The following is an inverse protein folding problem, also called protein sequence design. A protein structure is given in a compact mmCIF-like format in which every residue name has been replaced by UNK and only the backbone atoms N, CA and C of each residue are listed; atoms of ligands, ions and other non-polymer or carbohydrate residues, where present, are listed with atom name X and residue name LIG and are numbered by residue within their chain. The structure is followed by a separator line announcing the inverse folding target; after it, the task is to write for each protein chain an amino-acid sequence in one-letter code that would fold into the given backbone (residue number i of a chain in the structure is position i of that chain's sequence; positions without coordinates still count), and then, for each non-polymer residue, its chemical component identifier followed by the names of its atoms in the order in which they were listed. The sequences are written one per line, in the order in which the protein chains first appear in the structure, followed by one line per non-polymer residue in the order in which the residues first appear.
data_IF_110599501777
#
_entry.id   IF_110599501777
#
_cell.length_a   1.000
_cell.length_b   1.000
_cell.length_c   1.000
_cell.angle_alpha   90.00
_cell.angle_beta   90.00
_cell.angle_gamma   90.00
#
_symmetry.space_group_name_H-M   'P 1'
#
loop_
_entity.id
_entity.type
_entity.pdbx_description
1 polymer ?
#
# COMPACT_ATOMS: atom_id res chain seq x y z
N UNK A 1 -95.42 -4.44 17.53
CA UNK A 1 -95.02 -3.39 18.48
C UNK A 1 -93.39 -4.07 18.23
N UNK A 2 -92.79 -5.16 18.51
CA UNK A 2 -91.50 -5.86 18.82
C UNK A 2 -90.79 -5.36 17.66
N UNK A 3 -91.44 -5.79 16.10
CA UNK A 3 -90.82 -6.01 15.07
C UNK A 3 -90.21 -4.41 14.72
N UNK A 4 -90.98 -3.99 14.67
CA UNK A 4 -90.21 -1.81 14.25
C UNK A 4 -89.14 -1.48 15.33
N UNK A 5 -88.74 -2.06 16.03
CA UNK A 5 -88.03 -1.41 17.32
C UNK A 5 -86.56 -2.46 16.31
N UNK A 6 -86.64 -3.86 16.24
CA UNK A 6 -85.56 -4.02 15.81
C UNK A 6 -84.93 -3.45 13.96
N UNK A 7 -86.03 -3.30 13.37
CA UNK A 7 -85.60 -3.22 12.08
C UNK A 7 -85.02 -1.92 11.73
N UNK A 8 -85.55 -0.79 12.59
CA UNK A 8 -84.92 0.60 12.66
C UNK A 8 -83.70 0.68 12.65
N UNK A 9 -82.69 0.44 13.71
CA UNK A 9 -81.49 -0.11 13.73
C UNK A 9 -80.54 -0.44 12.26
N UNK A 10 -81.23 -1.59 12.12
CA UNK A 10 -80.60 -2.13 10.41
C UNK A 10 -81.05 -1.03 8.96
N UNK A 11 -82.47 -0.66 9.15
CA UNK A 11 -82.22 0.79 8.17
C UNK A 11 -81.37 1.96 8.52
N UNK A 12 -81.28 2.34 9.37
CA UNK A 12 -79.83 3.19 9.63
C UNK A 12 -79.11 3.12 9.36
N UNK A 13 -78.56 2.09 9.23
CA UNK A 13 -76.74 1.34 9.42
C UNK A 13 -76.90 1.05 7.36
N UNK A 14 -77.87 0.92 7.18
CA UNK A 14 -77.98 0.79 5.17
C UNK A 14 -77.81 2.30 4.80
N UNK A 15 -78.26 3.47 5.65
CA UNK A 15 -78.04 4.53 4.96
C UNK A 15 -76.71 5.29 5.55
N UNK A 16 -75.72 4.50 6.75
CA UNK A 16 -74.83 5.51 6.88
C UNK A 16 -73.93 5.44 5.74
N UNK A 17 -73.56 6.64 5.95
CA UNK A 17 -72.77 6.42 4.51
C UNK A 17 -71.35 6.54 5.30
N UNK A 18 -71.21 6.97 6.50
CA UNK A 18 -69.64 6.83 7.24
C UNK A 18 -68.98 5.64 7.61
N UNK A 19 -69.59 4.69 7.00
CA UNK A 19 -68.80 3.54 7.17
C UNK A 19 -67.53 3.04 5.75
N UNK A 20 -67.91 4.05 5.05
CA UNK A 20 -67.07 4.05 3.66
C UNK A 20 -65.85 4.41 3.62
N UNK A 21 -65.79 5.16 4.68
CA UNK A 21 -63.71 5.45 4.86
C UNK A 21 -63.43 4.60 5.76
N UNK A 22 -63.89 3.63 6.86
CA UNK A 22 -63.79 2.50 7.25
C UNK A 22 -63.29 1.48 6.43
N UNK A 23 -64.25 1.27 5.33
CA UNK A 23 -63.98 0.16 4.24
C UNK A 23 -63.11 0.72 3.12
N UNK A 24 -62.69 1.61 3.01
CA UNK A 24 -61.49 1.80 2.28
C UNK A 24 -60.76 2.21 2.86
N UNK A 25 -60.07 2.53 4.66
CA UNK A 25 -59.06 2.18 4.61
C UNK A 25 -58.45 1.26 5.46
N UNK A 26 -59.60 0.21 4.96
CA UNK A 26 -59.86 -1.75 5.48
C UNK A 26 -59.20 -2.10 4.59
N UNK A 27 -59.71 -1.74 2.94
CA UNK A 27 -59.24 -2.15 1.84
C UNK A 27 -57.53 -1.64 1.54
N UNK A 28 -57.63 -0.50 1.82
CA UNK A 28 -56.23 0.33 1.18
C UNK A 28 -54.92 -0.52 2.51
N UNK A 29 -55.07 -0.67 3.45
CA UNK A 29 -54.38 -1.23 4.78
C UNK A 29 -53.29 -2.72 4.13
N UNK A 30 -54.35 -3.44 3.46
CA UNK A 30 -53.70 -4.69 3.36
C UNK A 30 -52.45 -4.74 2.05
N UNK A 31 -52.91 -3.97 1.36
CA UNK A 31 -51.60 -3.61 -0.43
C UNK A 31 -50.33 -2.88 0.41
N UNK A 32 -51.05 -1.54 1.46
CA UNK A 32 -50.15 -0.69 1.62
C UNK A 32 -48.92 -2.07 2.81
N UNK A 33 -49.69 -2.78 3.54
CA UNK A 33 -48.70 -3.52 4.66
C UNK A 33 -48.08 -4.68 3.49
N UNK A 34 -48.11 -5.20 2.55
CA UNK A 34 -47.43 -5.94 1.94
C UNK A 34 -46.56 -5.11 0.96
N UNK A 35 -46.98 -4.17 0.65
CA UNK A 35 -45.72 -2.76 -0.67
C UNK A 35 -44.77 -3.20 0.61
N UNK A 36 -45.31 -2.33 2.02
CA UNK A 36 -44.14 -2.27 2.84
C UNK A 36 -43.49 -3.48 3.45
N UNK A 37 -43.95 -4.53 3.65
CA UNK A 37 -43.30 -5.67 3.81
C UNK A 37 -42.54 -5.96 2.89
N UNK A 38 -42.97 -6.37 1.80
CA UNK A 38 -41.95 -6.65 0.27
C UNK A 38 -41.15 -5.96 0.10
N UNK A 39 -40.70 -4.82 0.72
CA UNK A 39 -39.56 -3.45 1.04
C UNK A 39 -38.79 -4.08 1.82
N UNK A 40 -39.29 -4.35 3.13
CA UNK A 40 -38.55 -5.06 3.88
C UNK A 40 -37.70 -6.29 3.63
N UNK A 41 -38.64 -7.33 3.19
CA UNK A 41 -37.82 -8.33 2.66
C UNK A 41 -36.55 -8.39 1.35
N UNK A 42 -36.76 -7.44 0.36
CA UNK A 42 -35.88 -6.66 -0.33
C UNK A 42 -34.90 -6.32 0.25
N UNK A 43 -35.14 -5.82 1.17
CA UNK A 43 -33.92 -4.74 1.82
C UNK A 43 -33.29 -6.08 2.81
N UNK A 44 -33.80 -6.86 3.57
CA UNK A 44 -33.13 -7.79 4.23
C UNK A 44 -32.34 -8.80 3.22
N UNK A 45 -32.71 -9.08 2.04
CA UNK A 45 -31.75 -9.79 0.86
C UNK A 45 -30.80 -9.22 0.26
N UNK A 46 -31.55 -7.84 -0.05
CA UNK A 46 -29.57 -6.72 -0.10
C UNK A 46 -28.68 -7.40 0.82
N UNK A 47 -28.99 -7.03 2.11
CA UNK A 47 -28.30 -6.79 3.40
C UNK A 47 -27.15 -8.34 3.45
N UNK A 48 -28.33 -9.18 2.91
CA UNK A 48 -27.34 -10.65 2.76
C UNK A 48 -26.47 -10.71 1.89
N UNK A 49 -27.20 -10.81 0.94
CA UNK A 49 -26.29 -10.04 -0.52
C UNK A 49 -24.86 -9.50 -0.55
N UNK A 50 -24.95 -7.87 0.31
CA UNK A 50 -23.65 -7.62 -0.17
C UNK A 50 -22.69 -8.21 1.09
N UNK A 51 -23.26 -9.19 2.55
CA UNK A 51 -22.38 -9.56 3.48
C UNK A 51 -21.63 -11.12 2.15
N UNK A 52 -22.79 -11.94 1.86
CA UNK A 52 -22.03 -12.70 0.92
C UNK A 52 -20.86 -12.46 0.19
N UNK A 53 -21.01 -11.01 -0.37
CA UNK A 53 -20.43 -10.82 -1.44
C UNK A 53 -19.06 -10.93 -1.17
N UNK A 54 -18.98 -10.12 0.69
CA UNK A 54 -17.82 -10.05 1.10
C UNK A 54 -16.54 -11.31 1.80
N UNK A 55 -18.05 -12.32 1.62
CA UNK A 55 -17.54 -13.48 2.08
C UNK A 55 -16.61 -14.27 0.93
N UNK A 56 -17.99 -13.99 0.00
CA UNK A 56 -16.88 -14.41 -1.59
C UNK A 56 -15.75 -13.93 -1.43
N UNK A 57 -15.43 -12.33 -1.70
CA UNK A 57 -14.52 -11.81 -1.41
C UNK A 57 -12.98 -12.38 -0.61
N UNK A 58 -13.61 -12.25 0.62
CA UNK A 58 -12.53 -13.21 1.84
C UNK A 58 -12.60 -14.87 1.38
N UNK A 59 -12.66 -15.36 0.61
CA UNK A 59 -12.91 -16.73 0.55
C UNK A 59 -11.90 -16.31 -0.65
N UNK A 60 -12.56 -16.10 -2.22
CA UNK A 60 -10.94 -15.61 -3.01
C UNK A 60 -9.70 -15.50 -2.57
N UNK A 61 -9.65 -14.75 -1.80
CA UNK A 61 -8.34 -13.82 -1.16
C UNK A 61 -7.85 -15.25 -0.49
N UNK A 62 -8.64 -15.96 0.39
CA UNK A 62 -7.64 -17.16 0.91
C UNK A 62 -7.08 -18.04 0.36
N UNK A 63 -7.46 -18.21 -1.40
CA UNK A 63 -6.83 -19.07 -1.75
C UNK A 63 -5.71 -18.60 -2.18
N UNK A 64 -5.47 -17.39 -2.58
CA UNK A 64 -4.03 -16.70 -3.26
C UNK A 64 -3.08 -16.15 -2.08
N UNK A 65 -3.49 -16.40 -1.03
CA UNK A 65 -2.40 -15.90 -0.12
C UNK A 65 -0.95 -16.51 -0.77
N UNK A 66 0.38 -15.99 -0.18
CA UNK A 66 1.72 -16.46 -0.32
C UNK A 66 1.73 -17.25 -0.02
N UNK A 67 1.38 -18.18 0.95
CA UNK A 67 1.01 -19.61 2.08
C UNK A 67 1.10 -20.38 1.14
N UNK A 68 -0.06 -20.01 0.18
CA UNK A 68 -1.03 -21.37 -0.22
C UNK A 68 -0.67 -21.03 -1.71
N UNK A 69 0.12 -20.44 -2.48
CA UNK A 69 0.93 -20.60 -3.78
C UNK A 69 2.07 -21.60 -3.45
N UNK A 70 2.54 -21.84 -2.39
CA UNK A 70 3.62 -22.93 -2.10
C UNK A 70 2.57 -24.42 -1.81
N UNK A 71 1.35 -24.08 -1.58
CA UNK A 71 0.37 -25.46 -1.65
C UNK A 71 0.04 -25.84 -3.09
N UNK A 72 -0.52 -26.89 -2.98
CA UNK A 72 -1.59 -27.56 -3.86
C UNK A 72 -3.09 -27.06 -4.70
N UNK A 73 -3.68 -27.35 -5.26
CA UNK A 73 -4.74 -26.29 -6.06
C UNK A 73 -5.61 -26.73 -4.69
N UNK A 74 -5.09 -28.22 -4.50
CA UNK A 74 -6.70 -28.57 -3.52
C UNK A 74 -6.72 -28.01 -1.96
N UNK A 75 -5.63 -27.79 -1.79
CA UNK A 75 -5.09 -26.87 -0.20
C UNK A 75 -5.81 -25.71 -0.63
N UNK A 76 -5.53 -24.99 -1.72
CA UNK A 76 -6.06 -23.32 -1.98
C UNK A 76 -7.80 -23.95 -2.41
N UNK A 77 -8.70 -24.43 -3.08
CA UNK A 77 -9.69 -25.03 -2.80
C UNK A 77 -10.51 -25.19 -1.32
N UNK A 78 -9.62 -26.16 -0.65
CA UNK A 78 -9.97 -26.23 0.57
C UNK A 78 -10.27 -25.11 1.72
N UNK A 79 -9.18 -24.25 1.49
CA UNK A 79 -8.87 -22.96 2.27
C UNK A 79 -10.08 -21.74 1.84
N UNK A 80 -10.19 -21.75 0.27
CA UNK A 80 -11.63 -20.52 -0.09
C UNK A 80 -13.07 -21.24 0.52
N UNK A 81 -12.93 -23.12 0.74
CA UNK A 81 -14.40 -23.07 1.18
C UNK A 81 -14.67 -22.92 2.13
N UNK A 82 -13.63 -23.68 3.23
CA UNK A 82 -13.70 -23.75 4.68
C UNK A 82 -13.93 -22.01 5.09
N UNK A 83 -13.16 -21.23 4.53
CA UNK A 83 -13.21 -19.13 4.37
C UNK A 83 -15.02 -19.39 4.51
N UNK A 84 -15.51 -19.70 3.29
CA UNK A 84 -16.98 -19.39 2.76
C UNK A 84 -17.78 -19.72 3.93
N UNK A 85 -18.17 -21.23 3.78
CA UNK A 85 -18.75 -21.96 4.78
C UNK A 85 -18.50 -21.86 6.49
N UNK A 86 -17.08 -21.10 7.06
CA UNK A 86 -17.16 -20.93 8.27
C UNK A 86 -18.03 -19.75 8.75
N UNK A 87 -17.86 -18.50 7.47
CA UNK A 87 -18.77 -17.48 7.89
C UNK A 87 -20.29 -17.79 7.17
N UNK A 88 -21.09 -18.17 6.75
CA UNK A 88 -21.80 -18.33 6.38
C UNK A 88 -23.01 -19.31 7.34
N UNK A 89 -22.10 -20.51 7.91
CA UNK A 89 -22.41 -20.73 9.04
C UNK A 89 -23.33 -20.61 10.09
N UNK A 90 -24.90 -20.73 10.21
CA UNK A 90 -25.83 -20.11 11.22
C UNK A 90 -26.11 -18.75 11.11
N UNK A 91 -26.15 -18.31 9.48
CA UNK A 91 -26.50 -17.29 9.15
C UNK A 91 -28.18 -16.84 9.28
N UNK A 92 -29.08 -16.24 9.91
CA UNK A 92 -30.22 -16.44 10.05
C UNK A 92 -30.75 -15.78 8.67
N UNK A 93 -32.31 -16.58 8.08
CA UNK A 93 -32.60 -16.19 7.03
C UNK A 93 -31.98 -16.67 5.96
N UNK A 94 -30.50 -17.40 5.66
CA UNK A 94 -29.97 -17.68 5.03
C UNK A 94 -30.62 -19.00 4.76
N UNK A 95 -30.47 -20.04 3.11
CA UNK A 95 -30.53 -21.26 2.59
C UNK A 95 -29.55 -21.36 1.94
N UNK A 96 -28.54 -21.72 1.72
CA UNK A 96 -27.51 -22.22 0.86
C UNK A 96 -27.01 -23.23 0.77
N UNK A 97 -27.09 -24.19 0.40
CA UNK A 97 -26.19 -26.06 0.01
C UNK A 97 -25.11 -25.23 -0.87
N UNK A 98 -23.77 -25.57 0.15
CA UNK A 98 -22.66 -25.46 -0.44
C UNK A 98 -22.20 -26.67 -0.94
N UNK A 99 -22.58 -28.02 -1.07
CA UNK A 99 -22.65 -28.84 -1.19
C UNK A 99 -23.18 -29.47 -2.94
N UNK A 100 -24.47 -28.77 -3.11
CA UNK A 100 -24.60 -29.10 -4.23
C UNK A 100 -24.83 -28.40 -5.22
N UNK A 101 -24.91 -28.71 -6.92
CA UNK A 101 -24.47 -28.06 -8.51
C UNK A 101 -24.90 -26.64 -7.74
N UNK A 102 -24.15 -25.79 -8.02
CA UNK A 102 -24.85 -24.56 -8.72
C UNK A 102 -24.92 -23.45 -7.17
N UNK A 103 -25.07 -24.08 -5.46
CA UNK A 103 -24.75 -23.46 -4.19
C UNK A 103 -23.55 -22.74 -4.27
N UNK A 104 -22.55 -23.06 -4.88
CA UNK A 104 -20.97 -23.41 -4.37
C UNK A 104 -19.90 -23.20 -5.38
N UNK A 105 -19.89 -22.45 -6.10
CA UNK A 105 -18.58 -22.66 -7.36
C UNK A 105 -17.77 -22.30 -7.09
N UNK A 106 -16.17 -23.01 -7.01
CA UNK A 106 -14.84 -22.80 -6.89
C UNK A 106 -14.06 -23.18 -7.79
N UNK A 107 -13.61 -22.31 -8.87
CA UNK A 107 -12.78 -22.53 -9.74
C UNK A 107 -11.24 -22.14 -9.88
N UNK A 108 -10.31 -22.85 -9.82
CA UNK A 108 -9.23 -22.21 -9.93
C UNK A 108 -8.39 -22.67 -11.45
N UNK A 109 -7.43 -21.66 -11.48
CA UNK A 109 -6.84 -21.83 -12.50
C UNK A 109 -4.98 -21.25 -12.15
N UNK A 110 -3.95 -22.32 -11.95
CA UNK A 110 -2.48 -22.44 -11.77
C UNK A 110 -1.88 -22.05 -13.21
N UNK A 111 -1.24 -21.06 -13.70
CA UNK A 111 -0.26 -20.70 -14.35
C UNK A 111 1.08 -21.50 -14.00
N UNK A 112 1.70 -22.89 -14.71
CA UNK A 112 2.65 -23.19 -14.78
C UNK A 112 3.52 -22.51 -15.30
N UNK A 113 4.78 -23.52 -14.60
CA UNK A 113 6.40 -22.64 -14.96
C UNK A 113 6.84 -22.77 -16.16
N UNK A 114 5.88 -23.67 -17.37
CA UNK A 114 5.68 -24.25 -18.45
C UNK A 114 4.98 -22.55 -19.56
N UNK A 115 4.29 -22.15 -18.74
CA UNK A 115 3.05 -20.73 -19.16
C UNK A 115 1.56 -21.80 -19.66
N UNK A 116 1.84 -22.98 -19.30
CA UNK A 116 0.37 -23.80 -19.68
C UNK A 116 -0.18 -23.42 -18.37
N UNK A 117 -1.52 -22.55 -18.45
CA UNK A 117 -2.71 -22.55 -17.67
C UNK A 117 -3.48 -24.12 -17.44
N UNK A 118 -3.37 -24.60 -15.81
CA UNK A 118 -4.17 -25.47 -15.59
C UNK A 118 -5.40 -25.55 -14.50
N UNK A 119 -6.50 -25.17 -14.75
CA UNK A 119 -8.00 -24.77 -14.49
C UNK A 119 -8.46 -26.17 -13.60
N UNK A 120 -8.82 -26.44 -12.61
CA UNK A 120 -9.52 -27.17 -11.97
C UNK A 120 -11.64 -26.38 -11.25
N UNK A 121 -12.28 -27.01 -11.09
CA UNK A 121 -13.31 -26.64 -10.45
C UNK A 121 -13.34 -27.69 -8.94
N UNK A 122 -13.50 -26.98 -8.49
CA UNK A 122 -13.34 -27.62 -7.00
C UNK A 122 -14.49 -28.34 -6.23
N UNK A 123 -13.87 -29.32 -6.25
CA UNK A 123 -15.36 -30.41 -5.88
C UNK A 123 -16.06 -30.15 -4.26
N UNK A 124 -17.52 -30.88 -4.43
CA UNK A 124 -18.21 -30.44 -2.84
C UNK A 124 -17.08 -31.56 -1.90
N UNK A 125 -16.40 -32.75 -2.36
CA UNK A 125 -16.10 -33.67 -1.35
C UNK A 125 -14.82 -34.23 -1.96
N UNK A 126 -13.44 -33.70 -1.49
CA UNK A 126 -12.19 -34.60 -1.78
C UNK A 126 -11.58 -34.56 -3.68
N UNK A 127 -10.71 -33.84 -3.80
CA UNK A 127 -9.68 -34.25 -4.81
C UNK A 127 -9.26 -35.01 -5.59
N UNK A 128 -9.63 -35.07 -6.79
CA UNK A 128 -8.92 -36.61 -7.20
C UNK A 128 -7.11 -36.48 -6.72
N UNK A 129 -6.96 -37.43 -5.80
CA UNK A 129 -5.25 -37.61 -6.08
C UNK A 129 -4.48 -37.50 -6.86
N UNK A 130 -3.53 -36.68 -7.83
CA UNK A 130 -2.80 -37.09 -8.76
C UNK A 130 -2.91 -35.13 -9.58
N UNK A 131 -3.26 -34.20 -9.07
CA UNK A 131 -3.10 -33.15 -9.78
C UNK A 131 -1.38 -32.69 -9.44
N UNK A 132 -0.47 -32.39 -10.19
CA UNK A 132 0.94 -31.77 -9.85
C UNK A 132 0.88 -30.81 -9.12
N UNK A 133 1.64 -31.01 -8.12
CA UNK A 133 2.23 -30.28 -6.84
C UNK A 133 3.07 -29.25 -7.63
N UNK A 134 3.25 -28.92 -8.83
CA UNK A 134 4.51 -27.86 -9.28
C UNK A 134 3.82 -26.43 -8.63
N UNK A 135 4.94 -25.77 -8.19
CA UNK A 135 4.63 -24.65 -7.43
C UNK A 135 4.24 -23.50 -8.71
N UNK A 136 3.30 -22.68 -9.26
CA UNK A 136 2.42 -22.30 -10.12
C UNK A 136 3.19 -21.30 -10.21
N UNK A 137 3.34 -20.20 -11.00
CA UNK A 137 3.86 -18.77 -11.41
C UNK A 137 2.86 -18.10 -11.00
N UNK A 138 1.60 -18.48 -11.27
CA UNK A 138 0.65 -17.42 -10.68
C UNK A 138 -0.88 -18.40 -10.40
N UNK A 139 -2.08 -17.71 -9.80
CA UNK A 139 -3.18 -18.61 -9.50
C UNK A 139 -3.99 -17.65 -9.46
N UNK A 140 -5.19 -17.85 -10.25
CA UNK A 140 -6.29 -16.81 -10.01
C UNK A 140 -7.43 -18.28 -9.84
N UNK A 141 -8.22 -17.56 -8.67
CA UNK A 141 -9.65 -18.01 -8.23
C UNK A 141 -10.79 -17.08 -8.98
N UNK A 142 -12.22 -18.07 -9.31
CA UNK A 142 -13.36 -17.25 -8.93
C UNK A 142 -14.16 -18.36 -8.09
N UNK A 143 -14.71 -17.73 -6.83
CA UNK A 143 -15.61 -18.13 -6.42
C UNK A 143 -17.25 -17.61 -6.16
N UNK A 144 -18.31 -18.60 -6.76
CA UNK A 144 -19.49 -17.86 -7.46
C UNK A 144 -21.01 -18.50 -6.42
N UNK A 145 -21.42 -18.01 -5.59
CA UNK A 145 -22.39 -18.52 -5.33
C UNK A 145 -23.85 -18.56 -5.43
N UNK A 146 -24.85 -18.97 -5.25
CA UNK A 146 -26.29 -19.25 -5.40
C UNK A 146 -26.97 -19.26 -3.96
N UNK A 147 -27.89 -18.65 -3.72
CA UNK A 147 -28.35 -18.59 -2.29
C UNK A 147 -29.61 -18.22 -2.03
N UNK A 148 -30.17 -18.25 -1.14
CA UNK A 148 -31.88 -18.10 -0.90
C UNK A 148 -31.96 -17.13 0.46
N UNK A 149 -32.62 -15.91 0.47
CA UNK A 149 -32.92 -15.22 1.56
C UNK A 149 -34.52 -15.37 1.86
N UNK A 150 -34.55 -15.90 3.09
CA UNK A 150 -35.78 -16.14 3.67
C UNK A 150 -36.86 -14.64 3.56
N UNK A 151 -38.02 -14.99 3.03
CA UNK A 151 -38.89 -13.70 3.30
C UNK A 151 -39.81 -14.20 3.96
N UNK A 152 -40.11 -13.02 5.03
CA UNK A 152 -41.35 -12.83 6.19
C UNK A 152 -42.78 -12.44 5.64
N UNK A 153 -42.55 -11.44 5.04
CA UNK A 153 -44.17 -11.10 4.37
C UNK A 153 -44.05 -11.26 2.88
N UNK A 154 -43.27 -11.52 2.27
CA UNK A 154 -43.90 -12.19 0.79
C UNK A 154 -44.37 -13.53 0.93
N UNK A 155 -43.60 -14.29 2.40
CA UNK A 155 -43.81 -15.76 2.48
C UNK A 155 -45.32 -16.30 2.99
N UNK A 156 -46.06 -15.10 3.06
CA UNK A 156 -47.87 -14.93 3.19
C UNK A 156 -48.41 -14.91 1.64
N UNK A 157 -47.44 -14.50 0.96
CA UNK A 157 -47.97 -14.71 -0.45
C UNK A 157 -47.61 -15.67 -1.23
N UNK A 158 -46.99 -17.01 -1.09
CA UNK A 158 -46.29 -18.14 -1.06
C UNK A 158 -45.19 -18.17 -2.30
N UNK A 159 -44.43 -16.45 -1.40
CA UNK A 159 -42.81 -16.53 -1.85
C UNK A 159 -42.45 -16.48 -0.74
N UNK A 160 -41.88 -17.69 -0.37
CA UNK A 160 -40.85 -18.44 0.81
C UNK A 160 -39.65 -17.62 0.67
N UNK A 161 -38.63 -17.33 -0.29
CA UNK A 161 -37.72 -16.68 -0.25
C UNK A 161 -37.29 -16.12 -1.67
N UNK A 162 -36.19 -15.35 -1.55
CA UNK A 162 -35.56 -14.61 -2.42
C UNK A 162 -34.37 -15.25 -2.91
N UNK A 163 -34.23 -15.09 -4.65
CA UNK A 163 -32.85 -15.81 -5.08
C UNK A 163 -31.62 -14.56 -4.80
N UNK A 164 -30.60 -14.90 -4.14
CA UNK A 164 -29.64 -13.59 -4.31
C UNK A 164 -28.33 -14.85 -4.79
N UNK A 165 -27.26 -13.83 -5.79
CA UNK A 165 -26.13 -14.52 -5.89
C UNK A 165 -24.85 -13.83 -5.94
N UNK A 166 -23.77 -13.56 -6.59
CA UNK A 166 -23.05 -13.26 -6.09
C UNK A 166 -21.70 -13.98 -7.12
N UNK A 167 -20.24 -13.41 -7.51
CA UNK A 167 -19.35 -13.85 -7.70
C UNK A 167 -17.94 -13.11 -7.58
N UNK A 168 -16.68 -13.40 -6.93
CA UNK A 168 -15.47 -13.17 -6.64
C UNK A 168 -14.57 -13.24 -7.44
N UNK A 169 -13.46 -12.50 -7.51
CA UNK A 169 -12.57 -13.28 -8.16
C UNK A 169 -11.26 -12.70 -7.97
N UNK A 170 -9.67 -13.45 -7.61
CA UNK A 170 -8.84 -13.10 -7.14
C UNK A 170 -7.19 -13.80 -8.21
N UNK A 171 -6.50 -13.21 -8.03
CA UNK A 171 -5.21 -13.46 -8.50
C UNK A 171 -4.07 -13.22 -7.89
N UNK A 172 -3.02 -14.09 -7.86
CA UNK A 172 -1.74 -13.77 -7.08
C UNK A 172 -0.43 -14.56 -8.44
N UNK A 173 0.45 -13.46 -8.29
CA UNK A 173 1.84 -13.89 -9.12
C UNK A 173 2.69 -14.23 -7.92
N UNK A 174 3.50 -15.42 -8.16
CA UNK A 174 4.50 -15.96 -6.95
C UNK A 174 5.66 -14.72 -7.38
N UNK A 175 5.92 -14.60 -8.10
CA UNK A 175 7.29 -13.54 -8.81
C UNK A 175 6.96 -12.83 -9.35
N UNK A 176 5.69 -11.54 -9.62
CA UNK A 176 5.24 -10.73 -10.80
C UNK A 176 6.69 -10.01 -11.24
N UNK A 177 6.33 -9.61 -12.53
CA UNK A 177 7.67 -8.66 -12.47
C UNK A 177 7.21 -7.23 -12.58
N UNK A 178 8.33 -6.66 -11.71
CA UNK A 178 8.62 -5.54 -11.02
C UNK A 178 9.45 -4.42 -11.77
N UNK A 179 8.93 -3.56 -11.91
CA UNK A 179 10.13 -2.30 -11.99
C UNK A 179 9.99 -1.51 -10.97
N UNK A 180 11.39 -1.33 -10.51
CA UNK A 180 11.17 -0.59 -9.15
C UNK A 180 12.56 0.59 -9.44
N UNK A 181 11.59 1.89 -9.30
CA UNK A 181 12.69 2.99 -9.13
C UNK A 181 12.50 3.54 -7.63
N UNK A 182 14.19 3.57 -7.17
CA UNK A 182 14.55 4.18 -5.75
C UNK A 182 14.99 5.57 -6.73
N UNK A 183 14.63 6.48 -5.59
CA UNK A 183 15.09 7.69 -5.19
C UNK A 183 15.75 7.86 -4.14
N UNK A 184 16.63 7.72 -3.90
CA UNK A 184 17.88 7.91 -2.40
C UNK A 184 18.53 8.94 -2.30
N UNK A 185 17.79 9.65 -1.20
CA UNK A 185 18.21 10.77 -0.34
C UNK A 185 19.71 10.73 -0.39
N UNK A 186 20.77 11.46 -0.56
CA UNK A 186 22.30 11.69 -0.45
C UNK A 186 22.55 12.90 -0.57
N UNK A 187 21.88 14.00 -0.08
CA UNK A 187 22.09 15.44 0.35
C UNK A 187 22.69 14.90 1.40
N UNK A 188 23.13 16.75 1.66
CA UNK A 188 24.26 16.89 3.55
C UNK A 188 23.50 16.42 4.47
N UNK A 189 21.85 17.16 4.36
CA UNK A 189 21.42 16.19 5.91
C UNK A 189 21.15 14.44 6.14
N UNK A 190 21.44 13.88 4.97
CA UNK A 190 21.58 12.63 5.26
C UNK A 190 23.32 11.89 5.92
N UNK A 191 23.77 12.94 6.00
CA UNK A 191 25.01 13.11 6.64
C UNK A 191 24.51 13.74 8.42
N UNK A 192 23.37 13.56 8.67
CA UNK A 192 23.26 13.66 10.09
C UNK A 192 23.56 12.08 10.27
N UNK A 193 24.18 11.94 11.81
CA UNK A 193 24.12 11.27 12.38
C UNK A 193 22.79 10.36 13.18
N UNK A 194 22.73 9.15 12.72
CA UNK A 194 21.53 8.67 13.01
C UNK A 194 20.65 7.54 14.05
N UNK A 195 21.85 8.29 15.41
CA UNK A 195 21.50 8.32 16.48
C UNK A 195 21.76 9.15 17.62
N UNK A 196 21.35 9.73 18.75
CA UNK A 196 21.52 10.94 19.71
C UNK A 196 23.37 10.46 20.38
N UNK A 197 23.88 9.23 20.29
CA UNK A 197 25.01 8.77 20.85
C UNK A 197 26.15 9.38 19.96
N UNK A 198 25.45 8.56 18.51
CA UNK A 198 26.43 8.69 17.21
C UNK A 198 26.15 10.41 17.06
N UNK A 199 25.54 11.29 17.44
CA UNK A 199 25.90 12.62 16.84
C UNK A 199 26.71 13.09 18.35
N UNK A 200 26.91 12.88 19.29
CA UNK A 200 27.74 13.25 19.89
C UNK A 200 29.12 12.50 19.90
N UNK A 201 28.85 11.37 19.33
CA UNK A 201 30.83 10.96 18.82
C UNK A 201 31.41 11.79 17.70
N UNK A 202 30.36 11.73 16.68
CA UNK A 202 30.53 12.61 15.27
C UNK A 202 30.92 14.36 16.27
N UNK A 203 30.24 14.65 16.73
CA UNK A 203 30.74 15.68 17.27
C UNK A 203 32.28 15.68 17.91
N UNK A 204 32.41 14.94 18.94
CA UNK A 204 33.86 15.17 19.26
C UNK A 204 34.82 14.79 18.33
N UNK A 205 34.76 13.45 17.70
CA UNK A 205 35.69 13.02 16.52
C UNK A 205 35.99 14.22 15.38
N UNK A 206 34.67 14.51 15.01
CA UNK A 206 35.23 16.13 13.78
C UNK A 206 36.39 16.83 14.41
N UNK A 207 35.47 17.39 16.11
CA UNK A 207 36.17 18.45 16.70
C UNK A 207 37.86 18.58 17.46
N UNK A 208 38.19 16.97 17.36
CA UNK A 208 39.24 16.61 17.46
C UNK A 208 40.07 16.46 16.08
N UNK A 209 39.85 16.12 15.32
CA UNK A 209 40.67 15.60 14.17
C UNK A 209 40.13 17.15 12.82
N UNK A 210 39.37 17.81 13.08
CA UNK A 210 39.62 18.98 11.89
C UNK A 210 39.37 20.15 12.80
N UNK A 211 39.27 20.38 14.05
CA UNK A 211 39.37 21.47 15.00
C UNK A 211 37.98 22.15 15.01
N UNK A 212 37.42 21.76 14.01
CA UNK A 212 35.53 21.91 14.13
C UNK A 212 34.63 21.08 14.07
N UNK A 213 34.06 21.29 14.97
CA UNK A 213 32.63 20.01 15.24
C UNK A 213 32.05 20.31 14.54
N UNK A 214 31.05 18.88 13.91
CA UNK A 214 30.23 18.38 13.21
C UNK A 214 28.76 18.05 13.29
N UNK A 215 27.85 18.93 13.60
CA UNK A 215 26.68 18.16 13.52
C UNK A 215 25.42 18.55 12.52
N UNK A 216 25.47 19.42 12.24
CA UNK A 216 23.89 20.07 10.87
C UNK A 216 25.29 20.01 9.62
N UNK A 217 24.69 20.58 8.24
CA UNK A 217 25.12 21.07 7.22
C UNK A 217 26.58 21.20 6.87
N UNK A 218 27.48 20.35 7.74
CA UNK A 218 29.13 20.49 7.45
C UNK A 218 29.41 19.42 6.57
N UNK A 219 28.62 18.52 6.21
CA UNK A 219 29.36 16.99 5.31
C UNK A 219 30.21 17.48 3.94
N UNK A 220 30.04 18.74 3.19
CA UNK A 220 30.90 18.99 1.91
C UNK A 220 32.41 18.73 2.88
N UNK A 221 33.26 18.11 1.77
CA UNK A 221 34.68 18.74 2.22
C UNK A 221 34.90 20.24 2.24
N UNK A 222 35.25 20.61 3.48
CA UNK A 222 35.83 21.71 3.19
C UNK A 222 37.23 21.72 2.87
N UNK A 223 37.89 22.59 1.58
CA UNK A 223 39.34 22.49 1.48
C UNK A 223 40.35 22.78 2.79
N UNK A 224 39.69 23.52 3.63
CA UNK A 224 40.48 23.62 4.90
C UNK A 224 40.64 22.31 6.02
N UNK A 225 39.99 21.56 5.94
CA UNK A 225 39.52 20.46 6.77
C UNK A 225 40.35 19.25 6.38
N UNK A 226 41.27 18.70 7.19
CA UNK A 226 41.93 17.69 6.99
C UNK A 226 41.51 16.66 5.98
N UNK A 227 39.96 15.91 6.91
CA UNK A 227 39.00 14.54 6.94
C UNK A 227 38.04 15.32 6.20
N UNK A 228 37.36 14.60 5.44
CA UNK A 228 35.61 14.65 5.16
C UNK A 228 35.16 14.34 6.26
N UNK A 229 34.70 14.59 6.93
CA UNK A 229 33.47 14.34 7.68
C UNK A 229 32.55 13.35 7.74
N UNK A 230 32.27 12.72 7.04
CA UNK A 230 31.66 11.51 6.60
C UNK A 230 32.65 10.46 6.96
N UNK A 231 34.04 10.99 6.27
CA UNK A 231 35.30 9.76 6.28
C UNK A 231 35.73 9.62 7.60
N UNK A 232 35.70 10.67 8.68
CA UNK A 232 35.72 10.19 10.01
C UNK A 232 34.61 9.63 10.50
N UNK A 233 33.11 9.72 10.15
CA UNK A 233 31.97 9.04 10.76
C UNK A 233 32.51 7.24 9.96
N UNK A 234 32.79 7.34 9.21
CA UNK A 234 33.32 5.84 8.75
C UNK A 234 34.71 5.19 9.22
N UNK A 235 35.21 5.93 9.56
CA UNK A 235 36.62 5.63 9.92
C UNK A 235 36.34 5.34 11.86
N UNK A 236 34.86 5.48 12.45
CA UNK A 236 35.18 5.64 13.81
C UNK A 236 33.53 4.81 13.98
N UNK A 237 33.11 3.97 12.82
CA UNK A 237 31.63 3.63 12.93
C UNK A 237 30.71 4.01 13.02
N UNK A 238 30.37 5.07 13.49
CA UNK A 238 29.51 6.64 13.95
C UNK A 238 28.62 6.49 12.60
N UNK A 239 27.24 5.47 12.85
CA UNK A 239 26.39 6.01 11.89
C UNK A 239 25.73 6.60 11.26
N UNK A 240 25.89 7.21 9.97
CA UNK A 240 25.17 8.46 9.53
C UNK A 240 23.88 7.78 8.97
N UNK A 241 22.88 8.36 8.42
CA UNK A 241 21.49 8.38 7.82
C UNK A 241 21.96 7.39 6.63
N UNK A 242 23.11 8.45 5.89
CA UNK A 242 23.39 7.96 4.25
C UNK A 242 23.71 6.17 4.40
N UNK A 243 24.56 5.86 5.92
CA UNK A 243 24.99 4.53 5.86
C UNK A 243 23.89 3.59 5.62
N UNK A 244 22.96 3.82 7.20
CA UNK A 244 21.78 3.06 7.46
C UNK A 244 21.44 3.16 5.91
N UNK A 245 21.03 3.90 5.26
CA UNK A 245 19.96 4.03 4.34
C UNK A 245 20.98 3.26 2.89
N UNK A 246 21.87 3.40 2.88
CA UNK A 246 22.70 2.44 1.92
C UNK A 246 22.25 0.74 2.35
N UNK A 247 22.73 0.48 3.56
CA UNK A 247 22.91 -0.58 4.30
C UNK A 247 21.27 -1.75 3.90
N UNK A 248 20.37 -0.13 4.33
CA UNK A 248 18.98 -1.04 4.24
C UNK A 248 18.34 -1.66 2.91
N UNK A 249 19.39 -0.91 1.70
CA UNK A 249 19.51 -0.92 0.19
C UNK A 249 19.58 -1.88 0.04
N UNK A 250 20.89 -2.77 0.42
CA UNK A 250 21.50 -3.23 0.08
C UNK A 250 20.76 -4.45 0.45
N UNK A 251 19.90 -4.40 1.52
CA UNK A 251 19.60 -5.71 2.27
C UNK A 251 17.96 -6.00 1.51
N UNK A 252 17.52 -4.77 1.01
CA UNK A 252 16.42 -4.90 0.10
C UNK A 252 16.58 -5.55 -1.57
N UNK A 253 17.58 -5.06 -1.78
CA UNK A 253 18.07 -6.00 -2.87
C UNK A 253 18.75 -7.15 -2.80
N UNK A 254 19.18 -7.69 -1.84
CA UNK A 254 19.15 -9.08 -1.13
C UNK A 254 18.01 -10.05 -1.19
N UNK A 255 17.14 -8.70 -0.47
CA UNK A 255 16.21 -10.09 -0.42
C UNK A 255 15.22 -9.93 -1.75
N UNK A 256 15.11 -9.11 -2.62
CA UNK A 256 14.91 -9.43 -4.18
C UNK A 256 15.31 -10.44 -5.01
N UNK A 257 17.07 -10.34 -4.82
CA UNK A 257 17.76 -11.47 -5.52
C UNK A 257 16.92 -12.96 -4.96
N UNK A 258 16.84 -12.82 -3.42
CA UNK A 258 16.61 -14.52 -3.16
C UNK A 258 15.01 -14.55 -3.19
N UNK A 259 14.08 -13.42 -3.38
CA UNK A 259 13.02 -13.52 -4.14
C UNK A 259 12.48 -14.10 -5.47
N UNK A 260 13.55 -13.14 -6.21
CA UNK A 260 13.24 -13.00 -7.70
C UNK A 260 13.43 -15.09 -8.43
N UNK A 261 12.43 -15.50 -9.38
CA UNK A 261 12.95 -16.91 -10.19
C UNK A 261 13.72 -16.40 -10.93
N UNK A 262 13.91 -17.91 -11.64
CA UNK A 262 14.84 -17.70 -12.70
C UNK A 262 14.68 -16.95 -14.43
N UNK A 263 13.50 -16.13 -13.77
CA UNK A 263 13.31 -15.16 -15.31
C UNK A 263 13.99 -13.86 -14.46
N UNK A 264 14.39 -13.90 -13.71
CA UNK A 264 14.92 -12.50 -12.96
C UNK A 264 13.66 -11.56 -13.45
N UNK A 265 12.37 -11.66 -12.75
CA UNK A 265 11.37 -10.69 -12.86
C UNK A 265 11.61 -9.49 -12.29
N UNK A 266 12.45 -8.67 -11.47
CA UNK A 266 12.55 -7.60 -10.74
C UNK A 266 13.72 -6.77 -11.76
N UNK A 267 13.27 -5.54 -12.16
CA UNK A 267 14.30 -4.52 -12.45
C UNK A 267 14.13 -3.29 -11.21
N UNK A 268 15.41 -2.77 -11.19
CA UNK A 268 15.92 -1.74 -10.29
C UNK A 268 16.29 -0.59 -11.29
N UNK A 269 16.20 0.47 -10.81
CA UNK A 269 16.85 1.86 -11.22
C UNK A 269 16.86 2.26 -10.15
N UNK A 270 18.11 3.61 -9.78
CA UNK A 270 18.72 3.91 -8.62
C UNK A 270 18.79 5.37 -8.82
N UNK A 271 18.28 6.60 -8.21
CA UNK A 271 18.46 8.11 -8.48
C UNK A 271 19.04 8.62 -7.47
N UNK A 272 20.25 9.45 -7.45
CA UNK A 272 20.36 9.96 -5.91
C UNK A 272 19.66 11.92 -5.93
N UNK A 273 19.17 11.62 -4.61
CA UNK A 273 18.77 13.44 -4.39
C UNK A 273 19.96 13.89 -4.19
N UNK A 274 20.27 15.34 -4.47
CA UNK A 274 21.50 15.65 -4.04
C UNK A 274 21.93 15.77 -4.86
N UNK A 275 22.63 15.25 -5.69
CA UNK A 275 24.03 15.02 -7.02
C UNK A 275 23.58 16.45 -8.08
N UNK A 276 24.35 16.93 -7.93
CA UNK A 276 24.61 17.98 -8.69
C UNK A 276 23.44 19.05 -8.48
N UNK A 277 23.19 19.33 -7.36
CA UNK A 277 22.49 20.55 -6.88
C UNK A 277 23.80 21.96 -6.58
N UNK A 278 24.43 22.11 -7.77
CA UNK A 278 24.95 23.62 -7.72
C UNK A 278 23.57 24.68 -8.56
N UNK A 279 23.87 25.62 -8.52
CA UNK A 279 23.38 27.13 -8.63
C UNK A 279 22.16 27.27 -9.56
N UNK A 280 22.42 25.76 -10.59
CA UNK A 280 21.45 25.92 -12.00
C UNK A 280 21.20 24.11 -11.88
N UNK A 281 21.35 23.33 -11.09
CA UNK A 281 21.01 22.00 -11.56
C UNK A 281 19.85 21.11 -10.79
N UNK A 282 19.77 20.38 -11.54
CA UNK A 282 18.41 19.64 -10.82
C UNK A 282 18.38 18.66 -9.30
N UNK A 283 19.58 18.58 -9.15
CA UNK A 283 19.79 17.62 -7.58
C UNK A 283 19.53 16.39 -8.08
N UNK A 284 19.59 15.69 -9.12
CA UNK A 284 19.02 14.53 -9.40
C UNK A 284 20.13 13.91 -10.70
N UNK A 285 20.42 12.67 -10.01
CA UNK A 285 21.08 12.29 -11.52
C UNK A 285 20.53 10.34 -11.54
N UNK A 286 20.58 10.02 -12.48
CA UNK A 286 20.30 8.61 -12.87
C UNK A 286 21.36 7.65 -12.17
N UNK A 287 21.76 7.33 -11.19
CA UNK A 287 22.94 6.63 -10.78
C UNK A 287 22.92 5.65 -11.54
N UNK A 288 21.98 4.80 -11.72
CA UNK A 288 21.68 2.75 -12.36
C UNK A 288 20.53 3.00 -13.13
N UNK A 289 20.84 3.15 -14.21
CA UNK A 289 19.56 2.24 -15.48
C UNK A 289 19.06 1.44 -14.39
N UNK A 290 17.75 1.33 -15.73
CA UNK A 290 16.68 -0.09 -14.87
C UNK A 290 17.09 -1.30 -15.55
N UNK A 291 17.56 -1.88 -14.78
CA UNK A 291 18.06 -3.29 -15.52
C UNK A 291 17.65 -4.26 -14.05
N UNK A 292 18.08 -5.64 -14.93
CA UNK A 292 17.45 -6.87 -13.96
C UNK A 292 19.05 -7.35 -13.52
N UNK A 293 20.35 -6.54 -13.72
CA UNK A 293 21.42 -6.68 -13.28
C UNK A 293 21.74 -6.70 -11.90
N UNK A 294 21.07 -7.61 -10.65
CA UNK A 294 20.89 -6.85 -8.92
C UNK A 294 22.35 -6.96 -9.05
N UNK A 295 22.93 -7.52 -9.18
CA UNK A 295 24.56 -7.66 -8.48
C UNK A 295 25.19 -6.54 -8.70
N UNK A 296 24.98 -6.12 -10.13
CA UNK A 296 26.26 -4.31 -10.36
C UNK A 296 24.78 -3.68 -9.98
N UNK A 297 23.76 -3.49 -9.72
CA UNK A 297 22.63 -2.66 -8.64
C UNK A 297 23.45 -2.67 -7.03
N UNK A 298 23.58 -3.62 -6.76
CA UNK A 298 24.24 -4.15 -4.81
C UNK A 298 25.36 -3.32 -4.98
N UNK A 299 26.39 -3.62 -6.36
CA UNK A 299 27.96 -3.17 -5.87
C UNK A 299 27.18 -1.56 -6.27
N UNK A 300 27.28 -1.21 -6.97
CA UNK A 300 26.86 0.57 -6.82
C UNK A 300 25.85 1.00 -5.34
N UNK A 301 25.09 0.28 -4.77
CA UNK A 301 24.51 1.04 -3.47
C UNK A 301 25.89 1.09 -2.27
N UNK A 302 26.70 -0.14 -2.55
CA UNK A 302 27.48 -0.20 -1.66
C UNK A 302 28.43 0.89 -1.52
N UNK A 303 29.17 1.14 -2.95
CA UNK A 303 29.10 2.93 -2.81
C UNK A 303 28.77 4.06 -2.73
N UNK A 304 27.54 3.84 -1.90
CA UNK A 304 26.65 4.85 -2.09
C UNK A 304 27.27 6.10 -0.77
N UNK A 305 27.85 7.42 -0.86
CA UNK A 305 27.97 8.32 -0.03
C UNK A 305 27.01 9.40 -0.14
N UNK A 306 27.64 10.67 0.54
CA UNK A 306 27.22 11.55 0.45
C UNK A 306 27.53 12.49 -1.37
N UNK A 307 26.49 13.53 -1.58
CA UNK A 307 26.91 13.81 -3.19
C UNK A 307 27.83 14.39 -3.00
N UNK A 308 27.87 15.33 -1.85
CA UNK A 308 29.12 16.51 -1.76
C UNK A 308 30.34 15.72 -1.80
N UNK A 309 30.09 14.27 -1.37
CA UNK A 309 31.72 13.86 -1.02
C UNK A 309 31.94 13.15 -2.27
N UNK A 310 30.84 12.66 -3.41
CA UNK A 310 31.10 11.87 -4.37
C UNK A 310 31.88 12.87 -5.65
N UNK A 311 32.67 13.57 -5.78
CA UNK A 311 33.06 14.47 -6.99
C UNK A 311 32.34 15.67 -7.49
N UNK A 312 31.13 15.50 -6.51
CA UNK A 312 30.16 16.45 -7.22
C UNK A 312 30.68 17.90 -6.95
N UNK A 313 30.51 18.81 -7.76
CA UNK A 313 30.46 20.04 -7.99
C UNK A 313 29.51 20.56 -7.38
N UNK A 314 29.09 20.98 -6.09
CA UNK A 314 27.80 21.70 -5.49
C UNK A 314 27.89 21.18 -3.69
N UNK A 315 26.73 22.02 -2.80
CA UNK A 315 26.68 21.63 -1.60
C UNK A 315 25.40 20.46 -1.65
N UNK A 316 25.44 19.53 -2.42
CA UNK A 316 24.08 18.72 -2.25
C UNK A 316 22.95 18.88 -1.86
N UNK A 317 21.92 19.78 -2.06
CA UNK A 317 20.56 20.61 -1.69
C UNK A 317 19.96 19.00 -2.51
N UNK A 318 18.50 19.73 -1.62
CA UNK A 318 17.44 18.58 -2.45
C UNK A 318 16.50 19.22 -2.73
N UNK A 319 16.16 18.73 -3.73
CA UNK A 319 15.07 19.19 -5.13
C UNK A 319 13.64 18.36 -4.97
N UNK A 320 13.17 18.32 -4.03
CA UNK A 320 12.42 17.04 -4.49
C UNK A 320 11.30 16.76 -5.58
N UNK A 321 10.71 18.31 -5.79
CA UNK A 321 10.07 18.61 -7.20
C UNK A 321 10.79 17.95 -8.31
N UNK A 322 11.99 18.80 -8.21
CA UNK A 322 12.82 18.41 -9.27
C UNK A 322 13.18 17.07 -9.47
N UNK A 323 12.84 16.26 -8.69
CA UNK A 323 13.56 14.73 -8.05
C UNK A 323 12.27 13.60 -9.04
N UNK A 324 11.21 14.26 -8.63
CA UNK A 324 9.76 13.88 -9.15
C UNK A 324 9.95 13.82 -10.38
N UNK A 325 9.99 14.77 -10.84
CA UNK A 325 9.52 15.54 -12.86
C UNK A 325 10.44 14.68 -13.10
N UNK A 326 12.08 14.46 -13.03
CA UNK A 326 13.09 13.78 -13.51
C UNK A 326 12.60 12.53 -13.61
N UNK A 327 12.29 11.98 -12.31
CA UNK A 327 12.22 10.07 -12.68
C UNK A 327 11.03 9.56 -13.66
N UNK A 328 9.57 11.05 -13.44
CA UNK A 328 8.75 10.55 -14.09
C UNK A 328 8.89 9.92 -15.51
N UNK A 329 9.30 10.51 -16.32
CA UNK A 329 9.06 9.91 -17.39
C UNK A 329 9.79 8.81 -18.02
N UNK A 330 11.04 8.20 -17.23
CA UNK A 330 11.58 6.88 -16.90
C UNK A 330 10.45 5.79 -16.79
N UNK A 331 9.36 6.47 -15.69
CA UNK A 331 8.55 5.41 -15.73
C UNK A 331 7.47 4.92 -16.74
N UNK A 332 7.86 4.43 -17.95
CA UNK A 332 7.06 3.81 -18.78
C UNK A 332 5.58 3.23 -18.33
N UNK A 333 4.72 3.70 -17.88
CA UNK A 333 3.87 3.17 -17.34
C UNK A 333 2.77 3.15 -19.01
N UNK A 334 2.33 2.02 -19.45
CA UNK A 334 2.01 1.92 -21.07
C UNK A 334 0.24 1.82 -20.88
N UNK A 335 -0.10 2.51 -20.64
CA UNK A 335 -2.01 2.63 -20.11
C UNK A 335 -2.28 2.55 -18.71
N UNK A 336 -3.80 3.28 -19.35
CA UNK A 336 -4.96 3.32 -18.20
C UNK A 336 -5.51 2.16 -17.42
N UNK A 337 -4.77 0.86 -18.12
CA UNK A 337 -5.01 -0.66 -17.42
C UNK A 337 -3.74 -1.08 -16.68
N UNK A 338 -3.98 -0.95 -15.56
CA UNK A 338 -2.84 -1.59 -14.42
C UNK A 338 -1.81 -2.34 -14.93
N UNK A 339 -0.70 -2.18 -14.39
CA UNK A 339 0.16 -3.31 -14.83
C UNK A 339 0.53 -4.92 -14.03
N UNK A 340 0.07 -5.45 -14.28
CA UNK A 340 -0.96 -6.93 -13.88
C UNK A 340 0.58 -7.42 -13.13
N UNK A 341 2.19 -7.31 -13.72
CA UNK A 341 3.16 -7.93 -13.40
C UNK A 341 3.07 -9.54 -14.21
N UNK A 342 2.29 -9.88 -15.02
CA UNK A 342 2.11 -11.27 -15.88
C UNK A 342 3.44 -11.10 -16.69
N UNK A 343 3.53 -10.27 -17.42
CA UNK A 343 4.59 -9.74 -18.35
C UNK A 343 6.20 -9.02 -18.03
N UNK A 344 7.19 -8.73 -18.40
CA UNK A 344 8.15 -7.37 -18.57
C UNK A 344 7.12 -6.40 -19.03
N UNK A 345 6.54 -6.42 -19.97
CA UNK A 345 5.89 -5.29 -20.45
C UNK A 345 4.90 -4.94 -20.13
N UNK A 346 4.52 -5.88 -18.81
CA UNK A 346 3.21 -5.49 -18.00
C UNK A 346 3.89 -5.46 -16.66
N UNK A 347 5.00 -5.26 -15.98
CA UNK A 347 5.76 -5.04 -14.93
C UNK A 347 5.06 -4.18 -14.02
N UNK A 348 4.88 -4.15 -12.93
CA UNK A 348 4.22 -3.57 -11.96
C UNK A 348 5.07 -2.55 -11.65
N UNK A 349 4.97 -1.22 -11.67
CA UNK A 349 5.28 0.14 -11.57
C UNK A 349 5.62 0.75 -10.27
N UNK A 350 7.21 0.42 -9.50
CA UNK A 350 7.14 1.43 -8.32
C UNK A 350 8.01 2.65 -8.54
N UNK A 351 7.47 3.19 -7.72
CA UNK A 351 8.39 4.56 -7.48
C UNK A 351 8.35 4.70 -5.44
N UNK A 352 9.91 4.47 -5.67
CA UNK A 352 10.34 4.36 -3.57
C UNK A 352 11.22 5.79 -3.72
N UNK A 353 10.69 6.50 -2.60
CA UNK A 353 11.78 7.88 -2.44
C UNK A 353 11.92 7.36 -1.34
N UNK A 354 13.31 7.78 -0.52
CA UNK A 354 13.76 7.55 0.88
C UNK A 354 14.55 9.16 1.34
N UNK A 355 13.74 9.72 1.91
CA UNK A 355 13.97 11.12 1.90
C UNK A 355 13.74 11.56 3.54
N UNK A 356 14.11 13.06 4.64
CA UNK A 356 14.14 13.63 4.80
C UNK A 356 12.80 14.90 5.45
N UNK A 357 12.45 14.83 3.58
CA UNK A 357 11.62 15.34 3.43
C UNK A 357 11.28 16.42 3.07
N UNK A 358 12.43 17.56 3.14
CA UNK A 358 12.92 18.97 3.12
C UNK A 358 13.35 18.94 1.99
N UNK A 359 13.03 19.92 0.95
CA UNK A 359 13.31 20.55 -0.41
C UNK A 359 14.30 21.64 0.31
N UNK A 360 15.16 21.49 -0.11
CA UNK A 360 16.16 23.06 0.20
C UNK A 360 16.54 23.08 -0.91
N UNK A 361 16.84 24.57 -1.85
CA UNK A 361 17.34 25.42 -2.78
C UNK A 361 18.14 26.20 -2.43
N UNK A 362 19.14 26.56 -3.22
CA UNK A 362 19.88 27.43 -2.68
C UNK A 362 18.93 28.93 -3.39
N UNK A 363 19.03 29.62 -2.40
CA UNK A 363 18.29 31.35 -2.74
C UNK A 363 18.69 32.45 -1.63
N UNK A 364 17.79 33.80 -2.01
CA UNK A 364 18.35 34.24 -1.07
C UNK A 364 17.25 34.83 0.34
N UNK A 365 17.15 33.28 0.71
CA UNK A 365 16.78 33.30 2.25
C UNK A 365 17.43 33.12 3.21
N UNK A 366 17.15 31.62 4.86
CA UNK A 366 17.89 31.75 5.56
C UNK A 366 19.27 31.20 5.56
N UNK A 367 20.40 31.72 5.38
CA UNK A 367 21.78 31.20 5.26
C UNK A 367 21.95 30.54 3.68
N UNK A 368 21.45 31.67 3.31
CA UNK A 368 21.33 30.71 1.01
C UNK A 368 20.74 29.76 0.99
N UNK A 369 19.76 29.02 2.01
CA UNK A 369 19.13 27.55 1.95
C UNK A 369 17.43 28.26 2.02
N UNK A 370 16.57 27.87 0.92
CA UNK A 370 15.09 28.14 0.71
C UNK A 370 14.49 26.75 1.17
N UNK A 371 14.57 26.30 2.68
CA UNK A 371 13.96 25.21 2.41
C UNK A 371 12.50 25.25 2.49
N UNK A 372 11.70 24.33 1.93
CA UNK A 372 10.26 24.16 2.60
C UNK A 372 9.98 22.57 2.07
N UNK A 373 8.77 22.34 2.35
CA UNK A 373 8.16 20.93 2.22
C UNK A 373 7.69 20.94 0.83
N UNK A 374 8.02 19.02 0.30
CA UNK A 374 7.48 18.58 -0.72
C UNK A 374 5.53 19.29 -1.00
N UNK A 375 5.23 20.04 -2.23
CA UNK A 375 3.66 19.53 -2.54
C UNK A 375 3.33 18.37 -2.62
N UNK A 376 1.97 18.48 -1.84
CA UNK A 376 1.53 16.58 -1.32
C UNK A 376 1.12 16.44 -3.05
N UNK A 377 0.80 17.35 -4.20
CA UNK A 377 0.01 16.84 -5.23
C UNK A 377 1.43 16.10 -6.43
N UNK A 378 2.48 16.66 -5.77
CA UNK A 378 3.84 16.57 -6.76
C UNK A 378 3.68 15.07 -7.21
N UNK A 379 3.33 14.15 -6.09
CA UNK A 379 3.17 12.83 -6.59
C UNK A 379 2.13 11.96 -7.77
N UNK A 380 1.02 12.99 -7.89
CA UNK A 380 -0.29 12.46 -8.28
C UNK A 380 -0.23 12.24 -9.66
N UNK A 381 0.92 12.71 -10.68
CA UNK A 381 1.14 12.13 -12.06
C UNK A 381 1.27 10.82 -11.53
N UNK A 382 2.28 9.79 -11.12
CA UNK A 382 2.40 8.66 -10.68
C UNK A 382 1.23 7.92 -10.58
N UNK A 383 0.31 8.62 -9.36
CA UNK A 383 -0.27 7.70 -9.05
C UNK A 383 -1.89 7.86 -9.85
N UNK A 384 -1.73 8.58 -10.95
CA UNK A 384 -2.40 8.74 -12.13
C UNK A 384 -1.62 7.84 -13.58
N UNK A 385 -0.79 7.55 -13.16
CA UNK A 385 -0.19 6.61 -14.09
C UNK A 385 -0.41 4.56 -13.79
N UNK A 386 -1.07 5.19 -12.33
CA UNK A 386 -0.92 3.42 -11.99
C UNK A 386 0.77 2.65 -11.30
N UNK A 387 1.04 3.97 -11.24
CA UNK A 387 2.61 3.71 -9.99
C UNK A 387 2.21 4.01 -9.12
N UNK A 388 2.71 3.04 -8.47
CA UNK A 388 2.93 2.77 -6.60
C UNK A 388 3.99 3.79 -5.88
N UNK A 389 3.31 4.58 -5.06
CA UNK A 389 4.59 5.55 -4.56
C UNK A 389 4.76 5.15 -3.42
N UNK A 390 6.09 4.55 -2.98
CA UNK A 390 6.05 4.72 -1.44
C UNK A 390 7.15 5.23 -0.98
N UNK A 391 6.84 5.85 0.27
CA UNK A 391 7.81 6.71 0.63
C UNK A 391 8.29 6.48 1.91
N UNK A 392 9.90 6.19 2.46
CA UNK A 392 10.20 6.58 3.66
C UNK A 392 10.96 7.63 4.45
N UNK A 393 10.61 8.10 5.29
CA UNK A 393 10.14 9.38 5.74
C UNK A 393 11.59 9.37 7.16
N UNK A 394 12.91 9.57 6.98
CA UNK A 394 13.91 9.96 7.82
C UNK A 394 13.53 10.78 8.96
N UNK A 395 12.80 11.02 9.78
CA UNK A 395 12.73 12.02 10.86
C UNK A 395 14.06 12.87 10.98
N UNK A 396 13.39 14.22 11.09
CA UNK A 396 14.50 15.20 11.42
C UNK A 396 14.51 15.35 13.47
N UNK A 397 15.45 14.74 13.94
CA UNK A 397 15.39 14.71 15.19
C UNK A 397 16.25 15.96 15.06
N UNK A 398 15.27 16.95 16.89
CA UNK A 398 16.20 18.49 17.51
C UNK A 398 17.39 18.26 17.27
N UNK A 399 18.09 18.74 16.61
CA UNK A 399 20.08 18.81 17.03
C UNK A 399 19.88 19.27 17.79
N UNK A 400 20.74 19.42 19.13
CA UNK A 400 21.24 20.46 20.07
C UNK A 400 22.45 21.40 19.99
N UNK A 401 22.20 22.04 20.44
CA UNK A 401 23.72 23.46 20.19
C UNK A 401 24.75 23.07 20.90
N UNK A 402 24.85 21.73 21.61
CA UNK A 402 26.24 21.29 21.86
C UNK A 402 25.38 19.38 22.47
N UNK A 403 25.65 18.69 21.74
CA UNK A 403 25.00 17.80 22.05
C UNK A 403 25.82 16.81 22.92
N UNK A 404 27.04 17.21 23.32
CA UNK A 404 28.03 16.62 24.69
C UNK A 404 27.30 17.05 25.56
N UNK A 405 26.73 18.15 26.03
CA UNK A 405 26.17 18.70 27.31
C UNK A 405 24.98 17.86 27.78
N UNK A 406 24.93 17.06 28.76
CA UNK A 406 23.49 16.08 28.85
C UNK A 406 22.10 16.96 29.18
N UNK A 407 23.07 17.85 29.67
CA UNK A 407 21.39 19.48 29.87
C UNK A 407 21.49 20.21 28.86
N UNK A 408 22.21 20.19 27.91
CA UNK A 408 21.68 21.31 26.62
C UNK A 408 20.21 21.36 25.98
N UNK A 409 19.66 22.35 26.70
CA UNK A 409 18.04 22.72 26.64
C UNK A 409 17.80 23.80 24.78
N UNK A 410 19.34 24.11 24.64
CA UNK A 410 19.53 25.13 23.31
C UNK A 410 19.43 24.22 22.11
N UNK A 411 18.43 24.61 21.16
CA UNK A 411 18.86 23.58 19.99
C UNK A 411 19.83 24.60 19.04
N UNK A 412 19.85 23.65 17.97
CA UNK A 412 21.03 24.93 17.16
C UNK A 412 20.33 25.70 15.81
N UNK A 413 21.37 26.77 15.91
CA UNK A 413 20.74 27.88 15.38
C UNK A 413 19.67 27.52 13.91
N UNK A 414 20.22 26.93 12.88
CA UNK A 414 20.15 25.87 11.71
C UNK A 414 19.21 25.09 11.52
N UNK A 415 18.52 24.17 12.94
CA UNK A 415 17.46 23.46 13.13
C UNK A 415 16.15 24.26 13.01
N UNK A 416 16.43 25.90 13.91
CA UNK A 416 15.30 26.81 14.30
C UNK A 416 15.34 27.33 13.25
N UNK A 417 16.11 27.77 12.58
CA UNK A 417 15.83 28.70 11.88
C UNK A 417 15.12 27.80 10.31
N UNK A 418 15.66 26.79 9.66
CA UNK A 418 15.58 26.15 8.31
C UNK A 418 14.90 24.96 8.66
N UNK A 419 14.19 24.01 10.05
CA UNK A 419 13.95 23.19 9.94
C UNK A 419 12.36 23.31 10.47
N UNK A 420 12.53 23.86 12.07
CA UNK A 420 11.28 23.60 12.75
C UNK A 420 9.91 24.62 12.33
N UNK A 421 10.46 25.49 11.15
CA UNK A 421 9.46 26.50 10.79
C UNK A 421 8.76 25.67 10.02
N UNK A 422 8.83 24.52 9.21
CA UNK A 422 7.93 24.03 8.53
C UNK A 422 7.93 22.29 8.84
N UNK A 423 8.77 21.75 10.09
CA UNK A 423 8.51 20.60 10.66
C UNK A 423 7.06 19.97 10.47
N UNK A 424 6.01 20.61 11.26
CA UNK A 424 4.64 19.86 11.01
C UNK A 424 4.22 19.48 10.11
N UNK A 425 4.52 20.38 8.89
CA UNK A 425 4.20 20.14 7.57
C UNK A 425 4.79 18.76 6.60
N UNK A 426 6.08 18.60 7.34
CA UNK A 426 7.04 17.42 6.39
C UNK A 426 6.11 16.19 6.19
N UNK A 427 5.80 15.86 7.68
CA UNK A 427 5.18 14.24 7.58
C UNK A 427 3.99 14.17 6.38
N UNK A 428 2.84 15.30 6.98
CA UNK A 428 1.42 15.02 6.23
C UNK A 428 1.92 15.16 4.55
N UNK A 429 2.49 15.99 4.16
CA UNK A 429 2.53 15.92 2.86
C UNK A 429 3.23 14.85 2.11
N UNK A 430 4.21 14.80 3.34
CA UNK A 430 4.57 13.00 2.20
C UNK A 430 3.97 12.00 2.56
N UNK A 431 3.06 11.93 3.34
CA UNK A 431 1.87 10.75 3.56
C UNK A 431 0.72 11.05 2.51
N UNK A 432 0.46 12.08 1.75
CA UNK A 432 -0.58 12.74 1.10
C UNK A 432 0.49 12.16 -0.33
N UNK A 433 1.34 12.52 -0.69
CA UNK A 433 2.14 12.55 -1.80
C UNK A 433 2.29 10.89 -2.27
N UNK A 434 2.54 9.64 -0.59
CA UNK A 434 2.61 8.36 -0.94
C UNK A 434 1.03 7.94 -1.59
N UNK A 435 0.72 6.68 -1.89
CA UNK A 435 -0.03 5.84 -2.10
C UNK A 435 -0.57 5.20 -0.78
N UNK A 436 -2.02 5.17 -0.76
CA UNK A 436 -2.48 5.17 0.74
C UNK A 436 -1.51 3.30 1.26
N UNK A 437 -1.43 3.42 2.53
CA UNK A 437 -0.64 2.59 3.27
C UNK A 437 0.75 2.43 2.53
N UNK A 438 1.50 2.85 1.76
CA UNK A 438 2.63 2.87 0.74
C UNK A 438 3.64 4.15 1.73
N UNK A 439 3.43 5.13 2.92
CA UNK A 439 3.84 6.21 3.67
C UNK A 439 4.52 5.12 5.03
N UNK A 440 5.94 5.42 5.12
CA UNK A 440 6.56 5.00 6.27
C UNK A 440 7.54 5.46 7.23
N UNK A 441 7.08 5.81 8.49
CA UNK A 441 8.34 6.91 8.97
C UNK A 441 9.21 5.84 9.87
N UNK A 442 10.22 6.51 9.88
CA UNK A 442 11.69 5.62 10.62
C UNK A 442 12.53 6.88 11.12
N UNK A 443 13.12 7.03 12.37
CA UNK A 443 13.78 7.88 13.68
C UNK A 443 14.88 7.72 13.40
N UNK A 444 15.68 6.04 12.91
CA UNK A 444 16.64 5.30 13.42
C UNK A 444 16.99 4.20 12.56
N UNK A 445 18.09 3.77 12.49
CA UNK A 445 19.08 2.90 11.93
C UNK A 445 17.82 1.48 11.81
N UNK A 446 17.39 0.68 12.37
CA UNK A 446 16.76 0.15 12.52
C UNK A 446 15.45 0.12 11.60
N UNK A 447 14.33 1.84 12.36
CA UNK A 447 13.39 1.56 11.56
C UNK A 447 13.69 1.83 9.97
N UNK A 448 14.33 2.45 9.74
CA UNK A 448 14.72 2.52 8.52
C UNK A 448 15.20 1.61 7.40
N UNK A 449 15.64 0.55 7.98
CA UNK A 449 15.73 -1.26 7.75
C UNK A 449 14.63 -1.61 7.42
N UNK A 450 13.74 -1.86 8.61
CA UNK A 450 12.06 -2.36 8.84
C UNK A 450 11.59 -2.12 7.77
N UNK A 451 11.59 -0.33 6.98
CA UNK A 451 10.48 0.11 6.38
C UNK A 451 11.05 -0.21 5.43
N UNK A 452 12.25 -0.08 5.02
CA UNK A 452 12.99 -0.70 3.08
C UNK A 452 12.08 -1.86 2.90
N UNK A 453 12.69 -2.93 4.17
CA UNK A 453 11.83 -4.43 4.01
C UNK A 453 10.36 -4.82 3.86
N UNK A 454 9.92 -3.84 4.41
CA UNK A 454 8.55 -3.33 4.37
C UNK A 454 8.09 -3.02 2.97
N UNK A 455 8.23 -1.73 2.46
CA UNK A 455 7.97 -1.49 0.88
C UNK A 455 8.33 -2.98 0.39
N UNK A 456 9.07 -3.44 0.00
CA UNK A 456 9.62 -4.85 -1.40
C UNK A 456 9.02 -5.54 -0.43
N UNK A 457 8.46 -6.15 0.83
CA UNK A 457 7.42 -7.80 1.02
C UNK A 457 6.40 -7.06 0.06
N UNK A 458 6.11 -5.81 0.74
CA UNK A 458 4.19 -5.19 0.60
C UNK A 458 4.24 -5.40 -0.92
N UNK A 459 5.38 -4.74 -1.92
CA UNK A 459 5.38 -5.04 -3.51
C UNK A 459 5.37 -6.10 -3.83
N UNK A 460 5.88 -7.41 -3.27
CA UNK A 460 5.54 -8.45 -4.31
C UNK A 460 4.87 -9.11 -3.35
N UNK A 461 3.87 -9.29 -2.20
CA UNK A 461 2.78 -10.07 -1.49
C UNK A 461 1.40 -9.50 -1.88
N UNK A 462 1.30 -8.88 -2.32
CA UNK A 462 -0.35 -8.06 -2.62
C UNK A 462 -1.21 -8.79 -3.42
N UNK A 463 -1.94 -9.40 -2.89
CA UNK A 463 -3.04 -10.24 -3.97
C UNK A 463 -3.95 -9.19 -4.43
N UNK A 464 -4.23 -9.54 -5.75
CA UNK A 464 -5.14 -8.18 -6.27
C UNK A 464 -6.54 -8.69 -6.70
N UNK A 465 -7.73 -8.55 -6.34
CA UNK A 465 -9.02 -8.96 -6.49
C UNK A 465 -9.58 -8.17 -7.65
N UNK A 466 -9.77 -8.98 -8.93
CA UNK A 466 -10.08 -8.93 -10.32
C UNK A 466 -11.42 -9.06 -10.35
N UNK A 467 -12.17 -7.63 -10.56
CA UNK A 467 -13.31 -7.01 -10.61
C UNK A 467 -14.13 -7.29 -12.11
#
# INVERSE_FOLDING_TARGET
MLIDRVLRPARTLWRDRRGNMLMIFAFSILPITFATGMGIDYTAAMRLQTRLNAVTDASALAAVTAPMMKQGMDDACNAARSTFESQVTNTAGLTIDTKAPGGLTISITDTLPSGLPVTITCPAIGLPTGIPSARPLSRAIIVTYAARSANSFAGILGKASLGIGGSASAKTILAPYMDIHLALDTSQSMGLAATPQAEKDLWEKTGTLNGRSCQFGCHARDPNEKYANEDIANFYNIPLRVNVLRDATVDMIDTAVAGQGLNQNYQFALYRIGKNAGRYATGVDEYVKLTTDLATVRSKVRGLTLSANDGGVGFGDTDLPATTAFVLPYLKATSATFDDGTTQAKARKFFFMVTDGVTDVEGPCVYGHCTKVIDATTCDAYKQKGVTVGIVYTTYLPTKADPTKPNSTGLRDEYIKLIQPIAANIRPNLEKCASLGWFFEASDGPTIHAAMQTLFRQATQTPTIIR
#
